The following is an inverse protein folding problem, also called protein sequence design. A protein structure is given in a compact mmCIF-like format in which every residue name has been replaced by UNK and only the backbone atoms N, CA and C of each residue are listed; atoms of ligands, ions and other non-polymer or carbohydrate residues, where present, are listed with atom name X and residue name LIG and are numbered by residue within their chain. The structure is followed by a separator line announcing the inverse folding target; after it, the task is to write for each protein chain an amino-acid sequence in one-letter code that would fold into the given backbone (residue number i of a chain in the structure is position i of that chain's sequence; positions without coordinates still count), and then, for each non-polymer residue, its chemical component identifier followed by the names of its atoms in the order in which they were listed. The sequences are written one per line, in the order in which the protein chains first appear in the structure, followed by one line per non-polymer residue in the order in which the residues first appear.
data_IF_446226961234
#
_entry.id   IF_446226961234
#
_cell.length_a   1.000
_cell.length_b   1.000
_cell.length_c   1.000
_cell.angle_alpha   90.00
_cell.angle_beta   90.00
_cell.angle_gamma   90.00
#
_symmetry.space_group_name_H-M   'P 1'
#
loop_
_entity.id
_entity.type
_entity.pdbx_description
1 polymer ?
2 non-polymer ?
3 water ?
#
# COMPACT_ATOMS: atom_id res chain seq x y z
N UNK A 39 -14.93 0.58 18.79
CA UNK A 39 -14.83 2.05 18.87
C UNK A 39 -15.74 2.71 17.84
N UNK A 40 -16.81 3.38 18.30
CA UNK A 40 -17.87 3.88 17.41
C UNK A 40 -17.34 4.68 16.24
N UNK A 41 -16.35 5.54 16.46
CA UNK A 41 -15.77 6.30 15.36
C UNK A 41 -15.11 5.39 14.31
N UNK A 42 -14.66 4.21 14.73
CA UNK A 42 -13.96 3.31 13.82
C UNK A 42 -14.83 2.22 13.18
N UNK A 43 -16.04 2.03 13.70
CA UNK A 43 -16.93 1.02 13.13
C UNK A 43 -17.60 1.50 11.85
N UNK A 44 -17.65 0.61 10.85
CA UNK A 44 -18.24 0.94 9.55
C UNK A 44 -19.21 -0.14 9.14
N UNK A 45 -20.49 0.07 9.45
CA UNK A 45 -21.51 -0.94 9.21
C UNK A 45 -21.55 -1.40 7.75
N UNK A 46 -21.28 -0.49 6.82
CA UNK A 46 -21.29 -0.87 5.42
C UNK A 46 -20.23 -1.92 5.09
N UNK A 47 -19.03 -1.76 5.64
CA UNK A 47 -17.98 -2.75 5.38
C UNK A 47 -18.41 -4.09 5.97
N UNK A 48 -18.89 -4.05 7.21
CA UNK A 48 -19.28 -5.27 7.89
C UNK A 48 -20.42 -5.95 7.14
N UNK A 49 -21.32 -5.16 6.58
CA UNK A 49 -22.47 -5.74 5.89
C UNK A 49 -22.18 -6.15 4.45
N UNK A 50 -21.40 -5.33 3.75
CA UNK A 50 -21.31 -5.45 2.30
C UNK A 50 -19.98 -5.95 1.74
N UNK A 51 -18.95 -6.07 2.58
CA UNK A 51 -17.62 -6.46 2.11
C UNK A 51 -17.11 -7.67 2.90
N UNK A 52 -17.66 -8.87 2.62
CA UNK A 52 -17.22 -10.11 3.30
C UNK A 52 -15.73 -10.39 3.13
N UNK A 53 -15.08 -10.74 4.23
CA UNK A 53 -13.64 -10.95 4.21
C UNK A 53 -13.28 -12.18 3.42
N UNK A 54 -12.15 -12.11 2.71
CA UNK A 54 -11.63 -13.26 1.97
C UNK A 54 -10.22 -13.50 2.48
N UNK A 55 -9.73 -14.72 2.38
CA UNK A 55 -8.37 -14.97 2.83
C UNK A 55 -7.69 -15.98 1.92
N UNK A 56 -6.52 -15.60 1.41
CA UNK A 56 -5.77 -16.48 0.53
C UNK A 56 -5.32 -17.73 1.30
N UNK A 57 -5.50 -18.93 0.73
CA UNK A 57 -5.23 -20.16 1.49
C UNK A 57 -3.76 -20.34 1.88
N UNK A 58 -2.87 -19.57 1.25
CA UNK A 58 -1.44 -19.67 1.53
C UNK A 58 -1.06 -18.93 2.83
N UNK A 59 -2.05 -18.31 3.48
CA UNK A 59 -1.75 -17.44 4.63
C UNK A 59 -0.82 -18.03 5.74
N UNK A 60 -0.98 -19.31 6.09
CA UNK A 60 -0.08 -19.80 7.15
C UNK A 60 1.39 -19.85 6.73
N UNK A 61 1.65 -20.35 5.52
CA UNK A 61 3.03 -20.42 5.02
C UNK A 61 3.59 -19.01 4.78
N UNK A 62 2.69 -18.08 4.43
CA UNK A 62 3.08 -16.72 4.13
C UNK A 62 3.76 -16.12 5.36
N UNK A 63 3.12 -16.24 6.52
CA UNK A 63 3.65 -15.67 7.76
C UNK A 63 5.01 -16.29 8.14
N UNK A 64 5.11 -17.62 8.08
CA UNK A 64 6.35 -18.30 8.41
C UNK A 64 7.50 -17.89 7.49
N UNK A 65 7.20 -17.82 6.20
CA UNK A 65 8.23 -17.55 5.22
C UNK A 65 8.69 -16.10 5.28
N UNK A 66 7.77 -15.18 5.57
CA UNK A 66 8.14 -13.77 5.69
C UNK A 66 8.98 -13.56 6.95
N UNK A 67 8.60 -14.20 8.05
CA UNK A 67 9.41 -14.14 9.25
C UNK A 67 10.83 -14.62 8.98
N UNK A 68 10.96 -15.72 8.25
CA UNK A 68 12.26 -16.27 7.92
C UNK A 68 13.07 -15.31 7.05
N UNK A 69 12.39 -14.64 6.14
CA UNK A 69 13.04 -13.73 5.21
C UNK A 69 13.55 -12.51 5.95
N UNK A 70 12.70 -11.94 6.80
CA UNK A 70 13.12 -10.81 7.62
C UNK A 70 14.37 -11.13 8.46
N UNK A 71 14.40 -12.31 9.08
CA UNK A 71 15.58 -12.72 9.84
C UNK A 71 16.80 -12.93 8.97
N UNK A 72 16.62 -13.62 7.84
CA UNK A 72 17.73 -13.92 6.94
C UNK A 72 18.38 -12.63 6.41
N UNK A 73 17.56 -11.62 6.13
CA UNK A 73 18.06 -10.37 5.57
C UNK A 73 18.49 -9.41 6.68
N UNK A 74 18.38 -9.86 7.93
CA UNK A 74 18.68 -9.02 9.09
C UNK A 74 18.01 -7.65 9.02
N UNK A 75 16.74 -7.60 8.63
CA UNK A 75 16.10 -6.31 8.45
C UNK A 75 15.75 -5.62 9.76
N UNK A 76 15.47 -6.43 10.78
CA UNK A 76 15.12 -5.93 12.10
C UNK A 76 15.59 -6.96 13.10
N UNK A 77 15.70 -6.57 14.39
CA UNK A 77 16.11 -7.58 15.38
C UNK A 77 14.98 -8.59 15.62
N UNK A 78 15.35 -9.74 16.17
CA UNK A 78 14.43 -10.84 16.41
C UNK A 78 13.13 -10.43 17.09
N UNK A 79 13.22 -9.70 18.21
CA UNK A 79 12.02 -9.27 18.92
C UNK A 79 11.07 -8.48 18.02
N UNK A 80 11.61 -7.61 17.20
CA UNK A 80 10.77 -6.81 16.30
C UNK A 80 10.17 -7.64 15.16
N UNK A 81 10.95 -8.57 14.65
CA UNK A 81 10.50 -9.48 13.60
C UNK A 81 9.37 -10.39 14.10
N UNK A 82 9.50 -10.91 15.33
CA UNK A 82 8.48 -11.80 15.89
C UNK A 82 7.21 -11.03 16.10
N UNK A 83 7.33 -9.82 16.66
CA UNK A 83 6.18 -8.94 16.80
C UNK A 83 5.49 -8.70 15.45
N UNK A 84 6.25 -8.36 14.42
CA UNK A 84 5.66 -8.04 13.11
C UNK A 84 4.91 -9.25 12.57
N UNK A 85 5.61 -10.39 12.48
CA UNK A 85 5.05 -11.54 11.78
C UNK A 85 4.09 -12.35 12.64
N UNK A 86 4.35 -12.38 13.94
CA UNK A 86 3.65 -13.32 14.83
C UNK A 86 2.71 -12.64 15.81
N UNK A 87 3.05 -11.42 16.22
CA UNK A 87 2.26 -10.71 17.19
C UNK A 87 1.14 -9.98 16.51
N UNK A 88 1.50 -9.13 15.55
CA UNK A 88 0.51 -8.38 14.79
C UNK A 88 0.08 -9.10 13.50
N UNK A 89 0.82 -10.14 13.11
CA UNK A 89 0.52 -10.93 11.93
C UNK A 89 0.23 -10.07 10.69
N UNK A 90 1.14 -9.14 10.38
CA UNK A 90 0.95 -8.20 9.28
C UNK A 90 0.78 -8.87 7.93
N UNK A 91 1.30 -10.10 7.77
CA UNK A 91 1.19 -10.70 6.45
C UNK A 91 -0.28 -10.96 6.08
N UNK A 92 -1.16 -11.03 7.08
CA UNK A 92 -2.59 -11.22 6.80
C UNK A 92 -3.18 -10.08 5.98
N UNK A 93 -2.57 -8.90 6.05
CA UNK A 93 -3.04 -7.77 5.27
C UNK A 93 -2.96 -8.11 3.78
N UNK A 94 -1.84 -8.70 3.38
CA UNK A 94 -1.66 -9.10 1.97
C UNK A 94 -2.49 -10.32 1.62
N UNK A 95 -2.55 -11.29 2.53
CA UNK A 95 -3.38 -12.49 2.33
C UNK A 95 -4.87 -12.20 2.21
N UNK A 96 -5.33 -11.10 2.79
CA UNK A 96 -6.73 -10.73 2.65
C UNK A 96 -7.03 -9.81 1.47
N UNK A 97 -6.01 -9.54 0.66
CA UNK A 97 -6.07 -8.55 -0.42
C UNK A 97 -5.92 -9.23 -1.79
N UNK A 98 -4.73 -9.77 -2.06
CA UNK A 98 -4.39 -10.33 -3.37
C UNK A 98 -4.91 -11.77 -3.57
N UNK A 99 -6.22 -11.93 -3.46
CA UNK A 99 -6.81 -13.26 -3.58
C UNK A 99 -6.50 -13.76 -4.97
N UNK A 100 -6.23 -15.05 -5.08
CA UNK A 100 -5.93 -15.65 -6.38
C UNK A 100 -4.48 -15.56 -6.83
N UNK A 101 -3.64 -14.82 -6.10
CA UNK A 101 -2.22 -14.73 -6.51
C UNK A 101 -1.56 -16.09 -6.47
N UNK A 102 -0.68 -16.38 -7.43
CA UNK A 102 0.14 -17.58 -7.20
C UNK A 102 0.91 -17.45 -5.88
N UNK A 103 1.22 -18.57 -5.21
CA UNK A 103 1.93 -18.50 -3.93
C UNK A 103 3.24 -17.70 -4.03
N UNK A 104 3.99 -17.86 -5.11
CA UNK A 104 5.27 -17.16 -5.20
C UNK A 104 5.08 -15.65 -5.31
N UNK A 105 4.01 -15.23 -5.98
CA UNK A 105 3.73 -13.81 -6.17
C UNK A 105 3.32 -13.25 -4.82
N UNK A 106 2.39 -13.92 -4.16
CA UNK A 106 1.94 -13.45 -2.84
C UNK A 106 3.13 -13.31 -1.86
N UNK A 107 4.03 -14.28 -1.88
CA UNK A 107 5.19 -14.26 -0.99
C UNK A 107 6.12 -13.11 -1.34
N UNK A 108 6.34 -12.88 -2.63
CA UNK A 108 7.14 -11.70 -3.03
C UNK A 108 6.49 -10.39 -2.57
N UNK A 109 5.16 -10.31 -2.63
CA UNK A 109 4.46 -9.11 -2.21
C UNK A 109 4.52 -8.89 -0.70
N UNK A 110 4.30 -9.96 0.06
CA UNK A 110 4.39 -9.92 1.50
C UNK A 110 5.79 -9.51 1.98
N UNK A 111 6.82 -10.06 1.36
CA UNK A 111 8.18 -9.69 1.73
C UNK A 111 8.46 -8.21 1.38
N UNK A 112 8.04 -7.78 0.21
CA UNK A 112 8.18 -6.37 -0.15
C UNK A 112 7.40 -5.51 0.85
N UNK A 113 6.19 -5.93 1.19
CA UNK A 113 5.42 -5.12 2.11
C UNK A 113 6.06 -5.10 3.51
N UNK A 114 6.67 -6.22 3.93
CA UNK A 114 7.42 -6.24 5.18
C UNK A 114 8.63 -5.30 5.09
N UNK A 115 9.35 -5.35 3.98
CA UNK A 115 10.42 -4.39 3.76
C UNK A 115 9.93 -2.94 3.88
N UNK A 116 8.75 -2.64 3.33
CA UNK A 116 8.18 -1.28 3.31
C UNK A 116 7.94 -0.83 4.74
N UNK A 117 7.47 -1.74 5.58
CA UNK A 117 7.27 -1.46 6.99
C UNK A 117 8.59 -1.06 7.65
N UNK A 118 9.66 -1.77 7.31
CA UNK A 118 10.97 -1.53 7.92
C UNK A 118 11.54 -0.19 7.44
N UNK A 119 11.33 0.08 6.17
CA UNK A 119 11.76 1.36 5.58
C UNK A 119 11.04 2.52 6.27
N UNK A 120 9.74 2.38 6.49
CA UNK A 120 9.00 3.44 7.17
C UNK A 120 9.48 3.70 8.57
N UNK A 121 9.84 2.63 9.26
CA UNK A 121 10.43 2.76 10.58
C UNK A 121 11.77 3.48 10.53
N UNK A 122 12.61 3.12 9.57
CA UNK A 122 13.88 3.82 9.39
C UNK A 122 13.68 5.30 9.11
N UNK A 123 12.71 5.61 8.25
CA UNK A 123 12.38 6.97 7.84
C UNK A 123 11.96 7.77 9.06
N UNK A 124 11.12 7.18 9.91
CA UNK A 124 10.64 7.86 11.10
C UNK A 124 11.80 8.12 12.06
N UNK A 125 12.66 7.12 12.22
CA UNK A 125 13.82 7.23 13.09
C UNK A 125 14.80 8.31 12.58
N UNK A 126 15.01 8.34 11.27
CA UNK A 126 15.86 9.37 10.66
C UNK A 126 15.28 10.75 10.92
N UNK A 127 13.95 10.85 10.87
CA UNK A 127 13.30 12.13 11.07
C UNK A 127 13.42 12.57 12.53
N UNK A 128 13.05 11.68 13.45
CA UNK A 128 13.08 11.98 14.88
C UNK A 128 14.47 12.40 15.34
N UNK A 129 15.49 11.77 14.77
CA UNK A 129 16.86 12.08 15.20
C UNK A 129 17.63 13.02 14.26
N UNK A 130 16.94 13.54 13.25
CA UNK A 130 17.50 14.48 12.31
C UNK A 130 18.66 13.99 11.46
N UNK A 131 18.68 12.70 11.12
CA UNK A 131 19.79 12.17 10.32
C UNK A 131 19.62 12.51 8.84
N UNK A 132 19.70 13.80 8.52
CA UNK A 132 19.55 14.25 7.14
C UNK A 132 20.53 13.56 6.23
N UNK A 133 21.77 13.38 6.69
CA UNK A 133 22.79 12.77 5.85
C UNK A 133 22.51 11.31 5.55
N UNK A 134 22.15 10.53 6.58
CA UNK A 134 21.86 9.12 6.39
C UNK A 134 20.60 8.95 5.53
N UNK A 135 19.63 9.84 5.70
CA UNK A 135 18.42 9.74 4.90
C UNK A 135 18.68 10.03 3.43
N UNK A 136 19.36 11.14 3.14
CA UNK A 136 19.70 11.47 1.76
C UNK A 136 20.45 10.33 1.07
N UNK A 137 21.42 9.75 1.77
CA UNK A 137 22.16 8.63 1.21
C UNK A 137 21.26 7.46 0.88
N UNK A 138 20.44 7.07 1.85
CA UNK A 138 19.49 5.98 1.65
C UNK A 138 18.56 6.26 0.47
N UNK A 139 18.03 7.48 0.45
CA UNK A 139 17.16 7.95 -0.63
C UNK A 139 17.84 7.68 -1.98
N UNK A 140 19.08 8.15 -2.14
CA UNK A 140 19.78 7.94 -3.39
C UNK A 140 20.11 6.49 -3.70
N UNK A 141 20.51 5.73 -2.68
CA UNK A 141 20.74 4.30 -2.85
C UNK A 141 19.46 3.53 -3.32
N UNK A 142 18.31 3.88 -2.76
CA UNK A 142 17.07 3.18 -3.15
C UNK A 142 16.70 3.46 -4.60
N UNK A 143 16.94 4.68 -5.08
CA UNK A 143 16.75 4.97 -6.51
C UNK A 143 17.65 4.09 -7.34
N UNK A 144 18.91 3.99 -6.94
CA UNK A 144 19.88 3.23 -7.71
C UNK A 144 19.57 1.75 -7.70
N UNK A 145 19.24 1.21 -6.54
CA UNK A 145 18.95 -0.21 -6.44
C UNK A 145 17.64 -0.59 -7.17
N UNK A 146 16.69 0.34 -7.22
CA UNK A 146 15.42 0.05 -7.90
C UNK A 146 15.68 -0.22 -9.38
N UNK A 147 16.67 0.48 -9.94
CA UNK A 147 17.00 0.34 -11.36
C UNK A 147 17.89 -0.86 -11.63
N UNK A 148 18.79 -1.17 -10.70
CA UNK A 148 19.65 -2.34 -10.83
C UNK A 148 19.79 -3.10 -9.51
N UNK A 149 18.74 -3.82 -9.14
CA UNK A 149 18.65 -4.60 -7.89
C UNK A 149 19.81 -5.57 -7.77
N UNK A 150 20.23 -6.13 -8.91
CA UNK A 150 21.28 -7.15 -8.94
C UNK A 150 22.61 -6.70 -8.37
N UNK A 151 22.90 -5.42 -8.49
CA UNK A 151 24.17 -4.85 -8.07
C UNK A 151 24.16 -4.51 -6.58
N UNK A 152 23.03 -4.77 -5.94
CA UNK A 152 22.83 -4.32 -4.56
C UNK A 152 22.36 -5.40 -3.59
N UNK A 153 22.43 -6.64 -4.04
CA UNK A 153 21.88 -7.75 -3.25
C UNK A 153 22.65 -7.97 -1.96
N UNK A 154 23.93 -7.57 -1.92
CA UNK A 154 24.75 -7.80 -0.74
C UNK A 154 25.28 -6.49 -0.16
N UNK A 155 24.49 -5.43 -0.29
CA UNK A 155 24.87 -4.12 0.21
C UNK A 155 25.15 -4.09 1.72
N UNK A 156 26.13 -3.28 2.10
CA UNK A 156 26.49 -3.07 3.50
C UNK A 156 25.29 -2.62 4.34
N UNK A 157 24.41 -1.80 3.75
CA UNK A 157 23.18 -1.40 4.42
C UNK A 157 22.16 -2.51 4.14
N UNK A 158 21.83 -3.28 5.18
CA UNK A 158 20.90 -4.39 5.01
C UNK A 158 19.52 -3.95 4.51
N UNK A 159 19.13 -2.71 4.79
CA UNK A 159 17.83 -2.22 4.32
C UNK A 159 17.84 -2.09 2.81
N UNK A 160 18.99 -1.73 2.24
CA UNK A 160 19.14 -1.59 0.80
C UNK A 160 19.23 -2.97 0.17
N UNK A 161 19.94 -3.86 0.84
CA UNK A 161 20.07 -5.21 0.33
C UNK A 161 18.71 -5.92 0.31
N UNK A 162 17.90 -5.70 1.33
CA UNK A 162 16.59 -6.32 1.43
C UNK A 162 15.66 -5.78 0.36
N UNK A 163 15.77 -4.47 0.11
CA UNK A 163 15.03 -3.83 -0.98
C UNK A 163 15.36 -4.48 -2.31
N UNK A 164 16.66 -4.59 -2.59
CA UNK A 164 17.10 -5.10 -3.87
C UNK A 164 16.57 -6.51 -4.07
N UNK A 165 16.61 -7.32 -3.01
CA UNK A 165 16.12 -8.69 -3.11
C UNK A 165 14.62 -8.74 -3.40
N UNK A 166 13.83 -7.90 -2.72
CA UNK A 166 12.38 -7.91 -2.96
C UNK A 166 12.04 -7.45 -4.36
N UNK A 167 12.68 -6.36 -4.78
CA UNK A 167 12.48 -5.80 -6.11
C UNK A 167 12.85 -6.80 -7.20
N UNK A 168 14.02 -7.42 -7.05
CA UNK A 168 14.49 -8.41 -8.03
C UNK A 168 13.44 -9.50 -8.20
N UNK A 169 12.89 -9.92 -7.08
CA UNK A 169 11.89 -10.98 -7.13
C UNK A 169 10.61 -10.51 -7.82
N UNK A 170 10.17 -9.28 -7.52
CA UNK A 170 8.95 -8.76 -8.14
C UNK A 170 9.11 -8.57 -9.64
N UNK A 171 10.35 -8.36 -10.09
CA UNK A 171 10.65 -8.18 -11.52
C UNK A 171 10.66 -9.48 -12.34
N UNK A 172 10.43 -10.60 -11.70
CA UNK A 172 10.54 -11.88 -12.39
C UNK A 172 9.20 -12.39 -12.91
N UNK A 173 8.12 -11.67 -12.63
CA UNK A 173 6.79 -12.21 -12.91
C UNK A 173 6.16 -11.75 -14.23
N UNK A 174 6.35 -10.48 -14.57
CA UNK A 174 5.76 -9.91 -15.78
C UNK A 174 6.83 -9.29 -16.70
N UNK A 175 6.46 -8.95 -17.94
CA UNK A 175 7.37 -8.33 -18.92
C UNK A 175 8.01 -7.03 -18.43
N UNK A 176 9.13 -6.69 -19.04
CA UNK A 176 9.93 -5.53 -18.63
C UNK A 176 9.14 -4.22 -18.61
N UNK A 177 8.07 -4.16 -19.42
CA UNK A 177 7.19 -2.98 -19.47
C UNK A 177 6.49 -2.77 -18.14
N UNK A 178 6.07 -3.87 -17.51
CA UNK A 178 5.49 -3.79 -16.17
C UNK A 178 6.57 -3.40 -15.16
N UNK A 179 7.74 -4.03 -15.25
CA UNK A 179 8.86 -3.67 -14.35
C UNK A 179 9.21 -2.19 -14.39
N UNK A 180 9.29 -1.62 -15.59
CA UNK A 180 9.56 -0.20 -15.75
C UNK A 180 8.46 0.69 -15.16
N UNK A 181 7.20 0.27 -15.27
CA UNK A 181 6.13 1.03 -14.66
C UNK A 181 6.21 0.99 -13.12
N UNK A 182 6.51 -0.19 -12.56
CA UNK A 182 6.68 -0.31 -11.13
C UNK A 182 7.82 0.62 -10.68
N UNK A 183 8.92 0.59 -11.43
CA UNK A 183 10.07 1.44 -11.11
C UNK A 183 9.72 2.93 -11.16
N UNK A 184 9.03 3.35 -12.21
CA UNK A 184 8.69 4.75 -12.36
C UNK A 184 7.81 5.19 -11.18
N UNK A 185 6.84 4.34 -10.84
CA UNK A 185 6.00 4.59 -9.68
C UNK A 185 6.78 4.62 -8.37
N UNK A 186 7.73 3.70 -8.21
CA UNK A 186 8.45 3.67 -6.94
C UNK A 186 9.45 4.82 -6.80
N UNK A 187 10.04 5.26 -7.92
CA UNK A 187 10.89 6.46 -7.85
C UNK A 187 10.09 7.61 -7.28
N UNK A 188 8.83 7.69 -7.68
CA UNK A 188 7.96 8.76 -7.22
C UNK A 188 7.66 8.65 -5.73
N UNK A 189 7.44 7.43 -5.27
CA UNK A 189 7.24 7.18 -3.85
C UNK A 189 8.47 7.61 -3.03
N UNK A 190 9.67 7.22 -3.46
CA UNK A 190 10.88 7.63 -2.76
C UNK A 190 10.98 9.14 -2.63
N UNK A 191 10.72 9.87 -3.73
CA UNK A 191 10.76 11.33 -3.66
C UNK A 191 9.70 11.93 -2.73
N UNK A 192 8.55 11.29 -2.64
CA UNK A 192 7.52 11.76 -1.71
C UNK A 192 7.97 11.56 -0.26
N UNK A 193 8.69 10.46 0.00
CA UNK A 193 9.20 10.25 1.36
C UNK A 193 10.20 11.36 1.68
N UNK A 194 10.93 11.80 0.66
CA UNK A 194 11.90 12.89 0.88
C UNK A 194 11.17 14.18 1.23
N UNK A 195 10.05 14.47 0.54
CA UNK A 195 9.26 15.66 0.87
C UNK A 195 8.75 15.58 2.30
N UNK A 196 8.25 14.41 2.70
CA UNK A 196 7.78 14.25 4.07
C UNK A 196 8.92 14.38 5.09
N UNK A 197 10.10 13.92 4.71
CA UNK A 197 11.27 14.11 5.57
C UNK A 197 11.51 15.59 5.85
N UNK A 198 11.53 16.40 4.81
CA UNK A 198 11.79 17.83 5.02
C UNK A 198 10.64 18.54 5.74
N UNK A 199 9.40 18.18 5.40
CA UNK A 199 8.25 18.72 6.14
C UNK A 199 8.38 18.45 7.63
N UNK A 200 8.50 17.18 7.98
CA UNK A 200 8.46 16.79 9.37
C UNK A 200 9.67 17.30 10.17
N UNK A 201 10.84 17.31 9.56
CA UNK A 201 12.03 17.71 10.32
C UNK A 201 12.01 19.21 10.58
N UNK A 202 11.33 19.94 9.70
CA UNK A 202 11.20 21.38 9.85
C UNK A 202 9.87 21.79 10.46
N UNK A 203 9.12 20.82 10.99
CA UNK A 203 7.85 21.08 11.63
C UNK A 203 6.74 21.68 10.79
N UNK A 204 6.76 21.41 9.49
CA UNK A 204 5.77 21.96 8.57
C UNK A 204 4.60 21.00 8.35
N UNK A 205 3.41 21.43 8.75
CA UNK A 205 2.22 20.61 8.53
C UNK A 205 1.62 20.95 7.18
N UNK A 206 1.57 19.97 6.27
CA UNK A 206 1.06 20.19 4.91
C UNK A 206 -0.41 20.56 4.92
N UNK A 207 -0.83 21.44 4.02
CA UNK A 207 -2.24 21.79 3.89
C UNK A 207 -3.03 20.54 3.57
N UNK A 208 -4.35 20.63 3.67
CA UNK A 208 -5.18 19.45 3.50
C UNK A 208 -5.03 18.88 2.09
N UNK A 209 -5.20 19.73 1.09
CA UNK A 209 -5.09 19.28 -0.30
C UNK A 209 -3.68 18.80 -0.64
N UNK A 210 -2.68 19.47 -0.08
CA UNK A 210 -1.29 19.07 -0.24
C UNK A 210 -1.04 17.69 0.38
N UNK A 211 -1.63 17.45 1.54
CA UNK A 211 -1.50 16.16 2.19
C UNK A 211 -2.15 15.01 1.41
N UNK A 212 -3.39 15.21 0.92
CA UNK A 212 -4.08 14.19 0.13
C UNK A 212 -3.19 13.74 -1.03
N UNK A 213 -2.66 14.72 -1.76
CA UNK A 213 -1.78 14.43 -2.89
C UNK A 213 -0.50 13.70 -2.49
N UNK A 214 0.15 14.19 -1.45
CA UNK A 214 1.39 13.56 -0.98
C UNK A 214 1.13 12.12 -0.48
N UNK A 215 0.04 11.94 0.27
CA UNK A 215 -0.26 10.64 0.89
C UNK A 215 -0.54 9.56 -0.15
N UNK A 216 -1.08 9.96 -1.29
CA UNK A 216 -1.29 9.02 -2.40
C UNK A 216 0.06 8.43 -2.83
N UNK A 217 1.11 9.20 -2.59
CA UNK A 217 2.44 8.79 -2.98
C UNK A 217 3.16 8.02 -1.86
N UNK A 218 3.14 8.54 -0.64
CA UNK A 218 3.82 7.86 0.47
C UNK A 218 3.10 6.58 0.89
N UNK A 219 1.79 6.48 0.63
CA UNK A 219 1.06 5.27 0.96
C UNK A 219 1.35 4.28 -0.16
N UNK A 220 1.83 4.80 -1.27
CA UNK A 220 2.16 3.98 -2.45
C UNK A 220 0.93 3.39 -3.15
N UNK A 221 -0.11 4.22 -3.28
CA UNK A 221 -1.34 3.82 -3.99
C UNK A 221 -1.06 3.03 -5.26
N UNK A 222 -0.21 3.58 -6.11
CA UNK A 222 -0.06 3.06 -7.46
C UNK A 222 0.83 1.83 -7.51
N UNK A 223 1.64 1.63 -6.46
CA UNK A 223 2.36 0.34 -6.30
C UNK A 223 1.39 -0.83 -6.01
N UNK A 224 0.53 -0.67 -5.00
CA UNK A 224 -0.43 -1.74 -4.71
C UNK A 224 -1.34 -1.98 -5.91
N UNK A 225 -1.62 -0.92 -6.66
CA UNK A 225 -2.41 -1.06 -7.87
C UNK A 225 -1.68 -1.86 -8.95
N UNK A 226 -0.42 -1.51 -9.20
CA UNK A 226 0.46 -2.29 -10.07
C UNK A 226 0.54 -3.77 -9.70
N UNK A 227 0.66 -4.04 -8.40
CA UNK A 227 0.79 -5.41 -7.93
C UNK A 227 -0.47 -6.29 -8.14
N UNK A 228 -1.59 -5.66 -8.50
CA UNK A 228 -2.77 -6.43 -8.86
C UNK A 228 -2.47 -7.31 -10.06
N UNK A 229 -1.56 -6.85 -10.92
CA UNK A 229 -1.40 -7.51 -12.22
C UNK A 229 -0.59 -8.82 -12.15
N UNK A 230 0.56 -8.82 -11.46
CA UNK A 230 1.22 -10.13 -11.26
C UNK A 230 0.32 -11.06 -10.46
N UNK A 231 -0.51 -10.50 -9.58
CA UNK A 231 -1.41 -11.33 -8.79
C UNK A 231 -2.42 -12.07 -9.67
N UNK A 232 -2.86 -11.44 -10.76
CA UNK A 232 -3.81 -12.10 -11.65
C UNK A 232 -3.16 -12.68 -12.91
N UNK A 233 -1.84 -12.54 -12.99
CA UNK A 233 -1.05 -13.17 -14.03
C UNK A 233 -1.08 -12.47 -15.36
N UNK A 234 -1.40 -11.18 -15.36
CA UNK A 234 -1.57 -10.45 -16.60
C UNK A 234 -1.18 -8.97 -16.53
N UNK A 235 -0.19 -8.56 -17.31
CA UNK A 235 0.04 -7.12 -17.47
C UNK A 235 -1.10 -6.53 -18.30
N UNK A 236 -1.83 -5.59 -17.75
CA UNK A 236 -2.94 -5.01 -18.50
C UNK A 236 -2.42 -3.91 -19.42
N UNK A 237 -2.93 -3.86 -20.66
CA UNK A 237 -2.63 -2.75 -21.57
C UNK A 237 -3.05 -1.41 -20.97
N UNK A 238 -2.35 -0.34 -21.35
CA UNK A 238 -2.62 0.99 -20.84
C UNK A 238 -4.09 1.38 -21.02
N UNK A 239 -4.67 1.04 -22.16
CA UNK A 239 -6.05 1.44 -22.47
C UNK A 239 -7.03 0.77 -21.52
N UNK A 240 -6.68 -0.41 -21.03
CA UNK A 240 -7.52 -1.12 -20.09
C UNK A 240 -7.37 -0.52 -18.69
N UNK A 241 -6.13 -0.42 -18.20
CA UNK A 241 -5.99 0.04 -16.82
C UNK A 241 -6.25 1.54 -16.68
N UNK A 242 -6.21 2.27 -17.79
CA UNK A 242 -6.56 3.69 -17.78
C UNK A 242 -8.05 3.96 -18.07
N UNK A 243 -8.83 2.92 -18.34
CA UNK A 243 -10.27 3.09 -18.47
C UNK A 243 -10.76 3.78 -17.18
N UNK A 244 -11.65 4.76 -17.30
CA UNK A 244 -12.01 5.54 -16.10
C UNK A 244 -12.71 4.74 -15.01
N UNK A 245 -13.38 3.63 -15.34
CA UNK A 245 -14.03 2.83 -14.30
C UNK A 245 -12.97 2.03 -13.53
N UNK A 246 -12.03 1.44 -14.27
CA UNK A 246 -10.95 0.69 -13.63
C UNK A 246 -10.10 1.61 -12.77
N UNK A 247 -9.67 2.74 -13.34
CA UNK A 247 -8.83 3.70 -12.63
C UNK A 247 -9.49 4.29 -11.38
N UNK A 248 -10.78 4.64 -11.48
CA UNK A 248 -11.42 5.23 -10.32
C UNK A 248 -11.66 4.19 -9.21
N UNK A 249 -12.09 2.98 -9.59
CA UNK A 249 -12.18 1.87 -8.65
C UNK A 249 -10.84 1.65 -7.92
N UNK A 250 -9.76 1.63 -8.69
CA UNK A 250 -8.43 1.36 -8.15
C UNK A 250 -8.05 2.43 -7.14
N UNK A 251 -8.31 3.68 -7.50
CA UNK A 251 -7.95 4.80 -6.62
C UNK A 251 -8.77 4.82 -5.33
N UNK A 252 -10.09 4.63 -5.44
CA UNK A 252 -10.96 4.62 -4.26
C UNK A 252 -10.56 3.53 -3.24
N UNK A 253 -10.19 2.36 -3.74
CA UNK A 253 -9.70 1.27 -2.89
C UNK A 253 -8.51 1.74 -2.02
N UNK A 254 -7.57 2.46 -2.64
CA UNK A 254 -6.42 2.97 -1.91
C UNK A 254 -6.76 4.15 -1.00
N UNK A 255 -7.62 5.04 -1.48
CA UNK A 255 -8.08 6.13 -0.64
C UNK A 255 -8.65 5.60 0.68
N UNK A 256 -9.53 4.62 0.59
CA UNK A 256 -10.10 4.06 1.81
C UNK A 256 -9.00 3.55 2.76
N UNK A 257 -8.08 2.75 2.23
CA UNK A 257 -6.99 2.20 3.04
C UNK A 257 -6.21 3.30 3.75
N UNK A 258 -5.80 4.32 2.99
CA UNK A 258 -5.01 5.41 3.54
C UNK A 258 -5.79 6.22 4.56
N UNK A 259 -7.01 6.64 4.20
CA UNK A 259 -7.80 7.49 5.10
C UNK A 259 -8.33 6.77 6.34
N UNK A 260 -8.74 5.52 6.17
CA UNK A 260 -9.10 4.70 7.33
C UNK A 260 -7.90 4.52 8.29
N UNK A 261 -6.71 4.23 7.75
CA UNK A 261 -5.51 4.21 8.58
C UNK A 261 -5.34 5.52 9.35
N UNK A 262 -5.45 6.66 8.67
CA UNK A 262 -5.35 7.96 9.38
C UNK A 262 -6.45 8.09 10.45
N UNK A 263 -7.65 7.64 10.13
CA UNK A 263 -8.77 7.66 11.08
C UNK A 263 -8.44 6.88 12.36
N UNK A 264 -7.95 5.64 12.20
CA UNK A 264 -7.60 4.82 13.35
C UNK A 264 -6.51 5.44 14.22
N UNK A 265 -5.57 6.15 13.62
CA UNK A 265 -4.38 6.56 14.36
C UNK A 265 -4.39 8.00 14.88
N UNK A 266 -5.34 8.80 14.40
CA UNK A 266 -5.36 10.23 14.72
C UNK A 266 -5.33 10.57 16.23
N UNK A 267 -6.22 9.96 17.02
CA UNK A 267 -6.31 10.27 18.46
C UNK A 267 -4.98 10.12 19.21
N UNK A 268 -4.29 9.02 18.94
CA UNK A 268 -3.05 8.69 19.63
C UNK A 268 -1.85 9.30 18.92
N UNK A 269 -2.08 10.11 17.90
CA UNK A 269 -0.96 10.77 17.22
C UNK A 269 -0.25 11.68 18.21
N UNK A 270 1.06 11.81 18.05
CA UNK A 270 1.80 12.76 18.88
C UNK A 270 1.66 14.16 18.28
N UNK A 271 1.26 15.12 19.10
CA UNK A 271 1.19 16.51 18.67
C UNK A 271 2.60 17.05 18.39
N UNK A 272 2.74 17.85 17.33
CA UNK A 272 1.62 18.18 16.46
C UNK A 272 2.06 18.63 15.08
N UNK A 273 3.30 19.11 14.98
CA UNK A 273 3.81 19.61 13.71
C UNK A 273 4.72 18.60 13.00
N UNK A 274 5.22 17.61 13.73
CA UNK A 274 6.19 16.69 13.18
C UNK A 274 5.64 15.31 12.84
N UNK A 275 4.35 15.24 12.49
CA UNK A 275 3.71 13.99 12.08
C UNK A 275 2.59 14.24 11.07
N UNK A 276 2.57 13.48 9.97
CA UNK A 276 1.60 13.66 8.89
C UNK A 276 0.35 12.75 9.03
N UNK A 277 -0.83 13.37 9.09
CA UNK A 277 -2.10 12.66 9.25
C UNK A 277 -3.18 13.63 8.77
N UNK A 278 -4.09 13.17 7.91
CA UNK A 278 -5.15 14.04 7.39
C UNK A 278 -5.81 14.81 8.53
N UNK A 279 -6.05 14.14 9.65
CA UNK A 279 -6.70 14.75 10.78
C UNK A 279 -5.92 15.92 11.33
N UNK A 280 -4.60 15.78 11.35
CA UNK A 280 -3.73 16.85 11.85
C UNK A 280 -3.67 18.04 10.91
N UNK A 281 -3.65 17.78 9.60
CA UNK A 281 -3.73 18.88 8.65
C UNK A 281 -5.04 19.68 8.84
N UNK A 282 -6.14 18.97 9.09
CA UNK A 282 -7.42 19.62 9.34
C UNK A 282 -7.39 20.47 10.61
N UNK A 283 -6.89 19.89 11.69
CA UNK A 283 -6.80 20.63 12.95
C UNK A 283 -5.91 21.85 12.80
N UNK A 284 -4.79 21.69 12.11
CA UNK A 284 -3.83 22.77 11.94
C UNK A 284 -4.34 23.87 11.01
N UNK A 285 -4.90 23.49 9.86
CA UNK A 285 -5.19 24.46 8.81
C UNK A 285 -6.65 24.86 8.69
N UNK A 286 -7.51 24.18 9.45
CA UNK A 286 -8.94 24.47 9.41
C UNK A 286 -9.51 24.75 10.79
N UNK A 287 -8.63 24.90 11.78
CA UNK A 287 -9.03 25.25 13.13
C UNK A 287 -10.03 24.28 13.76
N UNK A 288 -10.04 23.03 13.29
CA UNK A 288 -10.94 22.02 13.82
C UNK A 288 -10.46 21.47 15.17
N UNK A 289 -11.40 21.03 16.00
CA UNK A 289 -11.05 20.28 17.21
C UNK A 289 -10.78 18.85 16.80
N UNK A 290 -10.25 18.05 17.72
CA UNK A 290 -9.95 16.66 17.39
C UNK A 290 -11.22 15.93 16.99
N UNK A 291 -12.28 16.09 17.77
CA UNK A 291 -13.55 15.45 17.46
C UNK A 291 -14.08 15.85 16.09
N UNK A 292 -13.99 17.13 15.77
CA UNK A 292 -14.45 17.59 14.47
C UNK A 292 -13.64 16.95 13.34
N UNK A 293 -12.32 16.88 13.54
CA UNK A 293 -11.44 16.31 12.52
C UNK A 293 -11.74 14.84 12.32
N UNK A 294 -11.94 14.13 13.42
CA UNK A 294 -12.33 12.72 13.31
C UNK A 294 -13.59 12.61 12.45
N UNK A 295 -14.52 13.55 12.64
CA UNK A 295 -15.77 13.55 11.89
C UNK A 295 -15.54 13.79 10.42
N UNK A 296 -14.63 14.71 10.08
CA UNK A 296 -14.33 14.99 8.69
C UNK A 296 -13.61 13.82 8.02
N UNK A 297 -12.69 13.18 8.74
CA UNK A 297 -11.98 12.05 8.16
C UNK A 297 -12.96 10.88 7.93
N UNK A 298 -13.81 10.62 8.91
CA UNK A 298 -14.81 9.57 8.76
C UNK A 298 -15.79 9.80 7.58
N UNK A 299 -16.24 11.04 7.42
CA UNK A 299 -17.09 11.40 6.29
C UNK A 299 -16.40 11.07 4.96
N UNK A 300 -15.14 11.45 4.83
CA UNK A 300 -14.37 11.17 3.63
C UNK A 300 -14.26 9.66 3.40
N UNK A 301 -13.95 8.92 4.46
CA UNK A 301 -13.92 7.47 4.39
C UNK A 301 -15.24 6.88 3.89
N UNK A 302 -16.35 7.35 4.42
CA UNK A 302 -17.62 6.83 3.94
C UNK A 302 -17.92 7.21 2.48
N UNK A 303 -17.47 8.39 2.06
CA UNK A 303 -17.71 8.80 0.69
C UNK A 303 -16.94 7.86 -0.24
N UNK A 304 -15.75 7.47 0.19
CA UNK A 304 -14.91 6.53 -0.56
C UNK A 304 -15.60 5.19 -0.74
N UNK A 305 -16.20 4.67 0.32
CA UNK A 305 -16.89 3.40 0.25
C UNK A 305 -18.10 3.50 -0.67
N UNK A 306 -18.90 4.54 -0.50
CA UNK A 306 -20.13 4.63 -1.27
C UNK A 306 -19.83 4.91 -2.74
N UNK A 307 -18.81 5.71 -3.03
CA UNK A 307 -18.41 5.91 -4.42
C UNK A 307 -17.86 4.63 -5.02
N UNK A 308 -17.06 3.87 -4.24
CA UNK A 308 -16.56 2.60 -4.75
C UNK A 308 -17.69 1.65 -5.14
N UNK A 309 -18.68 1.50 -4.27
CA UNK A 309 -19.83 0.65 -4.56
C UNK A 309 -20.48 0.98 -5.90
N UNK A 310 -20.51 2.27 -6.24
CA UNK A 310 -21.13 2.71 -7.49
C UNK A 310 -20.21 2.44 -8.68
N UNK A 311 -18.94 2.76 -8.55
CA UNK A 311 -18.05 2.64 -9.70
C UNK A 311 -17.59 1.21 -9.92
N UNK A 312 -17.59 0.40 -8.86
CA UNK A 312 -17.20 -1.00 -8.99
C UNK A 312 -18.11 -1.69 -10.00
N UNK A 313 -19.39 -1.38 -9.94
CA UNK A 313 -20.34 -1.96 -10.87
C UNK A 313 -19.98 -1.62 -12.32
N UNK A 314 -19.54 -0.39 -12.57
CA UNK A 314 -19.12 0.03 -13.92
C UNK A 314 -17.84 -0.71 -14.32
N UNK A 315 -16.96 -0.90 -13.36
CA UNK A 315 -15.68 -1.57 -13.68
C UNK A 315 -15.93 -3.04 -14.04
N UNK A 316 -16.85 -3.69 -13.32
CA UNK A 316 -17.22 -5.07 -13.63
C UNK A 316 -17.98 -5.17 -14.95
N UNK A 317 -18.74 -4.14 -15.31
CA UNK A 317 -19.39 -4.12 -16.62
C UNK A 317 -18.35 -4.03 -17.72
N UNK A 318 -17.34 -3.17 -17.52
CA UNK A 318 -16.21 -3.08 -18.42
C UNK A 318 -15.51 -4.45 -18.56
N UNK A 319 -15.21 -5.09 -17.44
CA UNK A 319 -14.65 -6.45 -17.47
C UNK A 319 -15.43 -7.38 -18.43
N UNK A 320 -16.75 -7.43 -18.29
CA UNK A 320 -17.59 -8.23 -19.19
C UNK A 320 -17.48 -7.80 -20.65
N UNK A 321 -17.43 -6.50 -20.88
CA UNK A 321 -17.31 -5.98 -22.25
C UNK A 321 -16.00 -6.41 -22.92
N UNK A 322 -14.95 -6.61 -22.14
CA UNK A 322 -13.67 -7.08 -22.69
C UNK A 322 -13.79 -8.50 -23.24
N UNK A 323 -14.70 -9.28 -22.67
CA UNK A 323 -14.90 -10.63 -23.16
C UNK A 323 -15.63 -10.57 -24.48
N UNK A 324 -14.89 -10.19 -25.52
CA UNK A 324 -15.49 -9.96 -26.84
C UNK A 324 -15.66 -11.23 -27.66
N UNK A 325 -15.51 -12.39 -27.05
CA UNK A 325 -15.62 -13.64 -27.75
C UNK A 325 -14.30 -14.35 -28.06
N UNK A 326 -13.20 -13.59 -28.08
CA UNK A 326 -11.89 -14.18 -28.37
C UNK A 326 -11.22 -14.71 -27.11
N UNK A 327 -10.22 -15.56 -27.31
CA UNK A 327 -9.40 -16.08 -26.21
C UNK A 327 -8.70 -14.96 -25.46
N UNK A 328 -8.14 -14.01 -26.18
CA UNK A 328 -7.44 -12.91 -25.53
C UNK A 328 -8.43 -12.06 -24.72
N UNK A 329 -9.62 -11.84 -25.28
CA UNK A 329 -10.65 -11.06 -24.61
C UNK A 329 -11.05 -11.73 -23.31
N UNK A 330 -11.13 -13.06 -23.34
CA UNK A 330 -11.50 -13.82 -22.16
C UNK A 330 -10.44 -13.68 -21.05
N UNK A 331 -9.19 -13.73 -21.45
CA UNK A 331 -8.07 -13.53 -20.55
C UNK A 331 -8.09 -12.16 -19.87
N UNK A 332 -8.16 -11.09 -20.66
CA UNK A 332 -8.28 -9.72 -20.14
C UNK A 332 -9.51 -9.51 -19.24
N UNK A 333 -10.65 -10.03 -19.68
CA UNK A 333 -11.85 -9.95 -18.87
C UNK A 333 -11.67 -10.58 -17.48
N UNK A 334 -11.14 -11.80 -17.44
CA UNK A 334 -10.89 -12.47 -16.19
C UNK A 334 -9.90 -11.73 -15.28
N UNK A 335 -8.85 -11.21 -15.88
CA UNK A 335 -7.86 -10.42 -15.14
C UNK A 335 -8.46 -9.16 -14.51
N UNK A 336 -9.20 -8.37 -15.29
CA UNK A 336 -9.86 -7.18 -14.74
C UNK A 336 -10.82 -7.55 -13.64
N UNK A 337 -11.62 -8.59 -13.85
CA UNK A 337 -12.58 -9.04 -12.84
C UNK A 337 -11.87 -9.43 -11.55
N UNK A 338 -10.78 -10.18 -11.67
CA UNK A 338 -9.97 -10.55 -10.52
C UNK A 338 -9.40 -9.32 -9.78
N UNK A 339 -8.86 -8.37 -10.54
CA UNK A 339 -8.25 -7.17 -9.97
C UNK A 339 -9.32 -6.32 -9.25
N UNK A 340 -10.47 -6.14 -9.90
CA UNK A 340 -11.56 -5.41 -9.27
C UNK A 340 -12.05 -6.13 -7.99
N UNK A 341 -12.14 -7.45 -8.04
CA UNK A 341 -12.42 -8.20 -6.82
C UNK A 341 -11.40 -7.92 -5.71
N UNK A 342 -10.14 -7.77 -6.09
CA UNK A 342 -9.12 -7.51 -5.07
C UNK A 342 -9.16 -6.08 -4.56
N UNK A 343 -9.54 -5.16 -5.44
CA UNK A 343 -9.76 -3.77 -5.02
C UNK A 343 -10.81 -3.74 -3.91
N UNK A 344 -11.83 -4.58 -4.05
CA UNK A 344 -12.87 -4.71 -3.05
C UNK A 344 -12.35 -5.41 -1.79
N UNK A 345 -11.62 -6.51 -1.98
CA UNK A 345 -10.99 -7.20 -0.85
C UNK A 345 -10.10 -6.32 0.04
N UNK A 346 -9.45 -5.30 -0.54
CA UNK A 346 -8.54 -4.44 0.23
C UNK A 346 -9.34 -3.75 1.32
N UNK A 347 -10.61 -3.42 1.03
CA UNK A 347 -11.41 -2.70 2.02
C UNK A 347 -11.56 -3.54 3.27
N UNK A 348 -12.02 -4.78 3.09
CA UNK A 348 -12.24 -5.65 4.24
C UNK A 348 -10.94 -6.14 4.89
N UNK A 349 -9.89 -6.28 4.09
CA UNK A 349 -8.60 -6.71 4.64
C UNK A 349 -8.10 -5.65 5.61
N UNK A 350 -8.10 -4.41 5.15
CA UNK A 350 -7.69 -3.29 5.99
C UNK A 350 -8.58 -3.14 7.24
N UNK A 351 -9.89 -3.14 7.03
CA UNK A 351 -10.84 -2.94 8.11
C UNK A 351 -10.68 -3.98 9.23
N UNK A 352 -10.77 -5.25 8.89
CA UNK A 352 -10.67 -6.32 9.89
C UNK A 352 -9.28 -6.45 10.52
N UNK A 353 -8.24 -6.10 9.77
CA UNK A 353 -6.89 -6.09 10.35
C UNK A 353 -6.81 -5.10 11.52
N UNK A 354 -7.34 -3.90 11.33
CA UNK A 354 -7.34 -2.93 12.42
C UNK A 354 -8.15 -3.40 13.63
N UNK A 355 -9.25 -4.10 13.38
CA UNK A 355 -10.18 -4.47 14.45
C UNK A 355 -9.71 -5.71 15.21
N UNK A 356 -8.90 -6.55 14.56
CA UNK A 356 -8.41 -7.76 15.20
C UNK A 356 -6.92 -7.63 15.47
X LIG B 1 0.40 5.35 -15.20
X LIG B 1 -0.61 6.53 -15.70
X LIG B 1 -0.45 4.21 -14.36
X LIG B 1 1.12 4.59 -16.48
X LIG B 1 1.52 6.03 -14.22
#
# INVERSE_FOLDING_TARGET
MGSSHHHHHHSSGLVPRGSHMVHAFPHGTTATPTAIAVPPSLRLPVIEAAFPRQLHPYWPKLQETTRTWLLEKRLMPADKVEEYADGLCYTDLMAGYYLGAPDEVLQAIADYSAWFFVWNDRHDRDIVHGRAGAWRRLRGLLHTALDSPGDHLHHEDTLVAGFADSVRRLYAFLPATWNARFARHFHTVIEAYDREFHNRTRGIVPGVEEYLELRRLTFAHWIWTDLLEPSSGCELPDAVRKHPAYRRAALLSQEFAAWYNDLCSLPKEIAGDEVHNLGISLITHHSLTLEEAIGEVRRRVEECITEFLAVERDALRFADELADGTVRGKELSGAVRANVGNMRNWFSSVYWFHHESGRYMVDSWDDRSTPPYVNNEAAGEK
SO4 S O1 O2 O3 O4
#
